data_IF_109583036607
#
_entry.id   IF_109583036607
#
_cell.length_a   1.000
_cell.length_b   1.000
_cell.length_c   1.000
_cell.angle_alpha   90.00
_cell.angle_beta   90.00
_cell.angle_gamma   90.00
#
_symmetry.space_group_name_H-M   'P 1'
#
loop_
_entity.id
_entity.type
_entity.pdbx_description
1 polymer ?
#
# COMPACT_ATOMS: atom_id res chain seq x y z
N UNK A 1 50.60 40.03 -40.79
CA UNK A 1 49.71 39.29 -41.20
C UNK A 1 50.16 38.77 -39.84
N UNK A 2 49.07 38.61 -39.03
CA UNK A 2 48.50 37.75 -38.10
C UNK A 2 46.99 36.79 -38.11
N UNK A 3 47.59 35.72 -38.72
CA UNK A 3 46.43 34.41 -38.81
C UNK A 3 45.69 34.21 -37.28
N UNK A 4 45.05 34.60 -36.98
CA UNK A 4 43.99 34.10 -35.95
C UNK A 4 43.36 32.47 -35.96
N UNK A 5 44.00 31.90 -35.32
CA UNK A 5 43.71 30.36 -35.28
C UNK A 5 42.25 30.40 -34.49
N UNK A 6 41.32 30.14 -34.53
CA UNK A 6 40.15 29.68 -33.69
C UNK A 6 39.81 28.68 -33.34
N UNK A 7 40.05 28.30 -31.90
CA UNK A 7 40.01 26.80 -31.36
C UNK A 7 38.16 26.97 -30.99
N UNK A 8 37.66 26.28 -32.06
CA UNK A 8 36.11 25.55 -31.53
C UNK A 8 36.45 24.77 -30.50
N UNK A 9 36.22 24.90 -29.23
CA UNK A 9 36.03 24.23 -28.10
C UNK A 9 34.75 23.30 -28.11
N UNK A 10 34.42 22.39 -28.60
CA UNK A 10 33.54 21.64 -28.85
C UNK A 10 32.82 21.79 -27.41
N UNK A 11 31.76 22.02 -26.77
CA UNK A 11 31.54 21.70 -25.10
C UNK A 11 30.23 20.74 -25.17
N UNK A 12 30.78 19.43 -24.84
CA UNK A 12 30.17 17.74 -25.01
C UNK A 12 28.87 18.22 -23.35
N UNK A 13 28.06 18.46 -24.01
CA UNK A 13 27.09 18.85 -23.06
C UNK A 13 26.89 17.35 -22.20
N UNK A 14 27.30 16.70 -21.45
CA UNK A 14 27.03 15.35 -20.47
C UNK A 14 25.57 16.00 -19.73
N UNK A 15 24.34 15.28 -20.24
CA UNK A 15 23.51 15.41 -19.54
C UNK A 15 23.38 14.37 -18.27
N UNK A 16 23.14 14.98 -17.07
CA UNK A 16 23.19 14.14 -16.11
C UNK A 16 22.65 12.97 -15.87
N UNK A 17 22.27 11.83 -16.22
CA UNK A 17 21.57 10.63 -15.73
C UNK A 17 21.77 10.64 -14.30
N UNK A 18 20.24 11.34 -14.37
CA UNK A 18 19.30 11.46 -12.99
C UNK A 18 18.73 10.00 -12.31
N UNK A 19 18.81 9.45 -11.51
CA UNK A 19 18.59 8.37 -11.28
C UNK A 19 16.35 8.32 -11.13
N UNK A 20 16.05 8.28 -11.55
CA UNK A 20 14.87 8.15 -11.47
C UNK A 20 14.32 6.98 -9.79
N UNK A 21 14.65 7.87 -8.85
CA UNK A 21 14.15 7.37 -7.41
C UNK A 21 12.75 7.15 -8.09
N UNK A 22 12.12 6.11 -8.27
CA UNK A 22 11.25 5.70 -8.39
C UNK A 22 10.28 5.81 -6.94
N UNK A 23 9.37 6.95 -6.82
CA UNK A 23 8.62 6.95 -5.44
C UNK A 23 7.88 5.66 -5.13
N UNK A 24 8.38 4.96 -4.22
CA UNK A 24 7.49 4.05 -3.28
C UNK A 24 6.66 4.57 -2.61
N UNK A 25 4.95 4.52 -3.27
CA UNK A 25 3.86 5.38 -2.50
C UNK A 25 3.95 4.64 -0.92
N UNK A 26 3.98 5.16 -0.03
CA UNK A 26 4.02 5.81 1.41
C UNK A 26 2.44 4.60 2.23
N UNK A 27 2.92 3.49 2.55
CA UNK A 27 1.20 2.96 3.08
C UNK A 27 0.96 4.36 4.18
N UNK A 28 -0.50 4.45 4.27
CA UNK A 28 -0.45 5.38 5.30
C UNK A 28 -1.45 4.66 6.16
N UNK A 29 -1.49 4.28 7.32
CA UNK A 29 -2.57 4.10 8.05
C UNK A 29 -3.43 5.01 8.55
N UNK A 30 -4.73 4.05 8.41
CA UNK A 30 -6.00 4.56 8.66
C UNK A 30 -6.52 4.12 9.56
N UNK A 31 -7.22 4.54 11.15
CA UNK A 31 -8.01 4.05 11.92
C UNK A 31 -9.55 3.20 11.34
N UNK A 32 -10.05 2.34 11.49
CA UNK A 32 -10.59 1.91 11.12
C UNK A 32 -12.14 2.17 11.73
N UNK A 33 -12.10 2.38 12.69
CA UNK A 33 -13.49 2.51 13.60
C UNK A 33 -14.50 1.65 12.96
N UNK A 34 -14.56 0.77 13.13
CA UNK A 34 -15.52 -0.46 12.51
C UNK A 34 -15.81 -0.34 11.34
N UNK A 35 -15.56 0.62 10.33
CA UNK A 35 -15.67 0.93 8.48
C UNK A 35 -14.65 -0.50 8.18
N UNK A 36 -15.57 -0.87 6.49
CA UNK A 36 -14.48 -1.90 5.92
C UNK A 36 -13.06 -0.92 5.49
N UNK A 37 -12.28 -1.92 5.08
CA UNK A 37 -10.85 -0.90 4.59
C UNK A 37 -10.98 -0.71 2.89
N UNK A 38 -12.16 -0.95 2.43
CA UNK A 38 -12.33 -0.16 1.07
C UNK A 38 -12.97 1.50 1.73
N UNK A 39 -13.96 1.63 2.49
CA UNK A 39 -14.72 2.36 2.97
C UNK A 39 -13.50 3.40 3.19
N UNK A 40 -12.64 3.16 4.68
CA UNK A 40 -12.26 3.54 5.33
C UNK A 40 -11.22 4.81 4.56
N UNK A 41 -10.30 4.29 3.16
CA UNK A 41 -9.22 4.63 2.64
C UNK A 41 -9.92 5.33 1.71
N UNK A 42 -11.31 4.85 0.80
CA UNK A 42 -11.93 5.70 -0.20
C UNK A 42 -12.11 7.10 0.37
N UNK A 43 -12.80 7.28 1.92
CA UNK A 43 -12.80 8.35 2.66
C UNK A 43 -11.88 9.01 2.81
N UNK A 44 -10.76 8.63 2.56
CA UNK A 44 -9.26 9.82 3.03
C UNK A 44 -8.54 9.50 1.91
N UNK A 45 -9.45 9.78 0.35
CA UNK A 45 -9.32 9.71 -1.17
C UNK A 45 -8.25 8.92 -1.17
N UNK A 46 -8.05 7.45 -1.09
CA UNK A 46 -6.85 6.27 -0.98
C UNK A 46 -7.56 5.37 -1.57
N UNK A 47 -6.45 4.54 -1.91
CA UNK A 47 -6.78 3.39 -2.05
C UNK A 47 -6.63 1.85 -1.25
N UNK A 48 -7.57 1.55 -0.73
CA UNK A 48 -6.83 0.20 0.47
C UNK A 48 -6.12 -0.92 -0.51
N UNK A 49 -5.40 -0.92 0.17
CA UNK A 49 -4.51 -2.37 -0.16
C UNK A 49 -4.40 -3.52 0.45
N UNK A 50 -5.15 -4.67 -0.84
CA UNK A 50 -5.30 -5.98 -0.59
C UNK A 50 -4.57 -6.92 -1.37
N UNK A 51 -4.21 -8.12 -0.57
CA UNK A 51 -2.86 -9.36 -0.86
C UNK A 51 -3.55 -10.46 -1.78
N UNK A 52 -5.02 -10.07 -2.41
CA UNK A 52 -5.80 -11.61 -3.07
C UNK A 52 -7.36 -10.83 -3.07
N UNK A 53 -7.72 -12.38 -3.80
CA UNK A 53 -9.53 -11.77 -3.58
C UNK A 53 -9.66 -13.41 -2.92
N UNK A 54 -11.09 -13.36 -2.17
CA UNK A 54 -11.40 -15.10 -1.27
C UNK A 54 -11.50 -15.58 -2.34
N UNK A 55 -11.63 -16.90 -2.18
CA UNK A 55 -11.73 -17.66 -3.44
C UNK A 55 -12.39 -19.53 -2.53
N UNK A 56 -13.56 -19.24 -1.87
CA UNK A 56 -14.13 -20.19 -1.62
C UNK A 56 -14.45 -21.55 -2.44
N UNK A 57 -13.93 -22.89 -2.03
CA UNK A 57 -13.90 -24.01 -3.30
C UNK A 57 -13.29 -23.82 -4.50
N UNK A 58 -12.11 -22.72 -4.38
CA UNK A 58 -11.79 -22.53 -6.03
C UNK A 58 -12.38 -20.98 -6.46
N UNK A 59 -13.87 -20.83 -6.43
CA UNK A 59 -14.44 -19.56 -6.48
C UNK A 59 -14.12 -18.65 -6.58
N UNK A 60 -13.49 -17.84 -7.50
CA UNK A 60 -12.97 -16.82 -7.32
C UNK A 60 -14.31 -15.40 -7.01
N UNK A 61 -14.24 -14.72 -5.96
CA UNK A 61 -15.15 -13.77 -5.92
C UNK A 61 -14.69 -12.51 -6.48
N UNK A 62 -15.45 -11.60 -5.90
CA UNK A 62 -15.07 -10.26 -6.04
C UNK A 62 -14.47 -9.42 -4.73
N UNK A 63 -14.30 -10.12 -3.39
CA UNK A 63 -14.19 -9.74 -1.79
C UNK A 63 -12.87 -9.68 -1.58
N UNK A 64 -12.09 -8.39 -1.76
CA UNK A 64 -10.55 -8.47 -1.76
C UNK A 64 -10.43 -8.60 -0.17
N UNK A 65 -9.15 -9.40 0.20
CA UNK A 65 -8.61 -9.55 1.63
C UNK A 65 -7.66 -7.98 1.80
N UNK A 66 -8.50 -6.92 2.21
CA UNK A 66 -7.64 -5.51 2.32
C UNK A 66 -6.80 -6.03 3.62
N UNK A 67 -5.77 -5.43 3.32
CA UNK A 67 -4.40 -5.20 4.62
C UNK A 67 -5.13 -4.41 5.77
N UNK A 68 -5.00 -5.18 7.20
CA UNK A 68 -5.35 -4.41 8.28
C UNK A 68 -4.26 -4.88 9.39
N UNK A 69 -4.19 -3.79 10.34
CA UNK A 69 -3.66 -4.02 11.64
C UNK A 69 -3.83 -4.23 12.40
N UNK A 70 -3.42 -4.36 13.72
CA UNK A 70 -4.12 -4.32 15.03
C UNK A 70 -2.64 -4.31 16.18
N UNK A 71 -2.85 -3.62 17.55
CA UNK A 71 -2.10 -3.90 18.60
C UNK A 71 -2.63 -4.84 19.27
N UNK A 72 -3.60 -5.58 19.40
CA UNK A 72 -4.48 -6.75 20.20
C UNK A 72 -3.28 -7.82 20.17
N UNK A 73 -3.08 -7.69 21.76
CA UNK A 73 -1.47 -9.18 21.65
C UNK A 73 -0.19 -8.38 21.09
N UNK A 74 -0.13 -7.95 20.68
CA UNK A 74 0.90 -6.98 20.24
C UNK A 74 0.57 -6.54 18.59
N UNK A 75 2.02 -5.88 17.58
CA UNK A 75 1.17 -5.40 16.56
C UNK A 75 0.89 -6.17 15.35
N UNK A 76 0.18 -6.72 15.03
CA UNK A 76 -0.25 -7.90 13.87
C UNK A 76 -0.78 -7.57 12.53
N UNK A 77 -0.54 -7.90 11.63
CA UNK A 77 -1.16 -7.67 10.11
C UNK A 77 -2.10 -9.11 9.86
N UNK A 78 -2.89 -8.42 9.39
CA UNK A 78 -4.36 -9.49 9.58
C UNK A 78 -4.97 -8.67 8.14
N UNK A 79 -6.13 -9.27 7.25
CA UNK A 79 -7.15 -9.07 6.65
C UNK A 79 -8.38 -8.55 7.17
N UNK A 80 -9.22 -7.68 6.68
CA UNK A 80 -10.25 -7.24 6.29
C UNK A 80 -11.47 -7.52 5.25
N UNK A 81 -12.43 -8.20 5.14
CA UNK A 81 -13.27 -8.96 4.07
C UNK A 81 -14.53 -8.59 4.08
N UNK A 82 -14.67 -8.01 3.11
CA UNK A 82 -16.36 -8.29 2.92
C UNK A 82 -16.96 -9.59 2.49
N UNK A 83 -18.64 -9.76 2.93
CA UNK A 83 -19.47 -8.83 3.52
C UNK A 83 -19.32 -8.77 5.48
N UNK A 84 -19.04 -10.36 5.62
CA UNK A 84 -19.48 -10.76 7.16
C UNK A 84 -18.54 -10.26 8.19
N UNK A 85 -17.68 -10.21 7.39
CA UNK A 85 -15.98 -9.75 8.47
C UNK A 85 -15.42 -8.53 8.29
N UNK A 86 -16.12 -8.00 7.31
CA UNK A 86 -15.87 -6.13 6.94
C UNK A 86 -15.41 -5.18 8.45
N UNK A 87 -16.09 -5.49 9.85
CA UNK A 87 -15.99 -4.80 10.59
C UNK A 87 -14.83 -5.09 11.84
N UNK A 88 -14.15 -5.92 11.03
CA UNK A 88 -12.97 -6.13 12.43
C UNK A 88 -11.72 -6.80 11.03
N UNK A 89 -10.60 -6.72 12.04
CA UNK A 89 -9.25 -7.05 10.99
C UNK A 89 -8.85 -8.27 12.00
N UNK A 90 -8.91 -9.27 11.14
CA UNK A 90 -8.59 -10.86 11.46
C UNK A 90 -7.24 -11.37 11.12
N UNK A 91 -6.96 -11.53 12.78
CA UNK A 91 -5.26 -11.85 12.72
C UNK A 91 -5.24 -13.43 13.36
N UNK A 92 -3.82 -13.83 13.10
CA UNK A 92 -3.34 -14.76 13.79
C UNK A 92 -2.98 -14.95 15.09
N UNK A 93 -3.50 -15.34 15.99
CA UNK A 93 -3.20 -15.40 17.41
C UNK A 93 -3.41 -16.62 17.97
N UNK A 94 -2.21 -17.21 18.71
CA UNK A 94 -2.11 -18.68 19.30
C UNK A 94 -2.55 -19.84 18.76
N UNK A 95 -2.36 -19.90 16.85
CA UNK A 95 -2.79 -20.37 16.11
C UNK A 95 -3.57 -20.56 15.80
N UNK A 96 -4.78 -19.43 15.93
CA UNK A 96 -6.39 -19.42 15.66
C UNK A 96 -6.32 -17.95 14.94
N UNK A 97 -7.37 -17.86 13.86
CA UNK A 97 -7.83 -16.72 13.66
C UNK A 97 -8.49 -15.94 14.80
N UNK A 98 -8.41 -15.17 15.10
CA UNK A 98 -8.63 -13.69 16.05
C UNK A 98 -9.70 -12.59 15.31
N UNK A 99 -10.54 -12.21 15.74
CA UNK A 99 -11.15 -10.76 15.32
C UNK A 99 -10.80 -9.72 16.20
N UNK A 100 -10.18 -8.68 15.35
CA UNK A 100 -10.05 -7.30 16.03
C UNK A 100 -10.42 -6.35 15.59
N UNK A 101 -11.09 -5.65 17.18
CA UNK A 101 -12.37 -4.58 16.56
C UNK A 101 -11.41 -3.24 16.68
N UNK A 102 -10.87 -2.80 17.35
CA UNK A 102 -9.59 -1.50 17.12
C UNK A 102 -8.56 -2.32 15.98
N UNK A 103 -8.98 -1.54 14.81
CA UNK A 103 -7.17 -1.92 13.74
C UNK A 103 -7.63 -0.58 13.19
N UNK A 104 -6.56 -0.87 12.15
CA UNK A 104 -5.75 0.11 11.00
C UNK A 104 -6.00 -0.46 9.62
N UNK A 105 -6.04 0.07 8.41
CA UNK A 105 -6.34 -0.18 7.16
C UNK A 105 -5.07 0.16 6.79
N UNK A 106 -4.38 -0.60 5.50
CA UNK A 106 -3.54 -0.39 5.06
C UNK A 106 -4.06 0.67 3.96
N UNK A 107 -3.96 2.18 3.25
CA UNK A 107 -4.19 2.87 2.23
C UNK A 107 -2.54 3.21 1.38
N UNK A 108 -3.12 3.56 0.33
CA UNK A 108 -2.15 3.96 -0.72
C UNK A 108 -2.92 5.27 -1.71
#
# INVERSE_FOLDING_TARGET
>A
MKILKALLVAATLAAPILPTAGFAADIQWKPANGGSCDQVCSAARLTALYSGVHAPGNQVTQDKFYICATNMNGYRPGYNLKPKWASACWVGYGGKEVAAKNYECACQ
#
